data_IF_958612666479
#
_entry.id   IF_958612666479
#
_cell.length_a   1.000
_cell.length_b   1.000
_cell.length_c   1.000
_cell.angle_alpha   90.00
_cell.angle_beta   90.00
_cell.angle_gamma   90.00
#
_symmetry.space_group_name_H-M   'P 1'
#
loop_
_entity.id
_entity.type
_entity.pdbx_description
1 polymer ?
#
# COMPACT_ATOMS: atom_id res chain seq x y z
N UNK A 1 -32.79 2.16 -0.95
CA UNK A 1 -31.50 2.21 -0.79
C UNK A 1 -31.16 3.26 0.64
N UNK A 2 -30.48 1.79 1.54
CA UNK A 2 -30.56 2.52 3.13
C UNK A 2 -30.07 3.45 3.36
N UNK A 3 -29.00 3.48 2.53
CA UNK A 3 -28.00 4.99 2.84
C UNK A 3 -28.62 6.32 2.51
N UNK A 4 -30.05 6.17 2.04
CA UNK A 4 -30.93 7.31 2.19
C UNK A 4 -31.23 7.86 3.64
N UNK A 5 -31.24 6.82 4.32
CA UNK A 5 -31.91 7.01 5.66
C UNK A 5 -30.88 7.35 6.79
N UNK A 6 -28.96 7.55 6.46
CA UNK A 6 -28.67 7.95 6.85
C UNK A 6 -27.82 9.50 6.73
N UNK A 7 -27.84 10.02 5.47
CA UNK A 7 -27.99 10.88 4.90
C UNK A 7 -28.08 12.59 5.67
N UNK A 8 -28.55 12.53 6.66
CA UNK A 8 -28.61 13.40 7.86
C UNK A 8 -27.83 13.31 8.96
N UNK A 9 -27.17 12.46 8.91
CA UNK A 9 -26.51 12.28 10.75
C UNK A 9 -25.04 12.63 10.48
N UNK A 10 -24.85 13.38 11.82
CA UNK A 10 -23.70 14.40 11.60
C UNK A 10 -23.20 14.06 13.02
N UNK A 11 -22.02 13.27 12.55
CA UNK A 11 -21.53 13.17 14.12
C UNK A 11 -20.36 13.88 14.95
N UNK A 12 -19.77 14.07 16.31
CA UNK A 12 -19.58 14.90 16.96
C UNK A 12 -17.91 14.09 16.63
N UNK A 13 -17.05 15.05 16.82
CA UNK A 13 -15.66 15.26 16.64
C UNK A 13 -15.09 14.42 18.13
N UNK A 14 -14.34 12.73 17.96
CA UNK A 14 -13.70 12.23 18.65
C UNK A 14 -12.43 13.44 19.34
N UNK A 15 -12.20 13.57 20.34
CA UNK A 15 -11.05 14.49 20.81
C UNK A 15 -9.71 13.56 21.06
N UNK A 16 -10.13 12.42 21.30
CA UNK A 16 -8.86 11.71 21.59
C UNK A 16 -8.05 11.21 20.41
N UNK A 17 -9.08 11.55 19.21
CA UNK A 17 -8.55 11.27 18.06
C UNK A 17 -7.38 12.45 17.22
N UNK A 18 -7.06 13.77 17.98
CA UNK A 18 -6.37 14.99 17.30
C UNK A 18 -5.22 14.75 17.31
N UNK A 19 -4.17 14.06 18.44
CA UNK A 19 -2.79 13.92 18.26
C UNK A 19 -2.43 12.59 16.92
N UNK A 20 -3.48 11.94 17.27
CA UNK A 20 -4.06 10.73 15.76
C UNK A 20 -3.55 11.48 14.74
N UNK A 21 -4.54 12.09 13.91
CA UNK A 21 -4.25 12.74 13.39
C UNK A 21 -3.66 13.54 12.75
N UNK A 22 -2.73 14.43 13.33
CA UNK A 22 -1.43 14.84 13.17
C UNK A 22 -0.21 13.76 12.85
N UNK A 23 -0.51 13.14 13.64
CA UNK A 23 1.27 11.94 13.20
C UNK A 23 0.43 11.36 11.92
N UNK A 24 -0.67 11.19 11.87
CA UNK A 24 -0.80 10.29 10.18
C UNK A 24 -0.59 10.95 9.31
N UNK A 25 -0.90 12.61 9.13
CA UNK A 25 -0.49 13.68 8.58
C UNK A 25 0.56 13.89 8.14
N UNK A 26 1.39 13.62 9.13
CA UNK A 26 3.03 13.68 9.12
C UNK A 26 3.95 12.93 8.56
N UNK A 27 3.11 11.63 8.66
CA UNK A 27 3.59 10.59 7.93
C UNK A 27 3.36 10.28 6.25
N UNK A 28 2.11 10.38 6.21
CA UNK A 28 1.43 10.37 4.86
C UNK A 28 1.77 11.39 3.96
N UNK A 29 2.13 12.18 4.35
CA UNK A 29 2.51 13.51 3.56
C UNK A 29 4.05 13.38 2.83
N UNK A 30 4.88 12.99 3.55
CA UNK A 30 5.92 12.29 2.93
C UNK A 30 5.98 10.87 2.40
N UNK A 31 5.34 10.42 2.46
CA UNK A 31 5.26 8.84 1.43
C UNK A 31 4.32 9.12 0.36
N UNK A 32 3.78 10.22 -0.40
CA UNK A 32 3.78 10.72 -1.45
C UNK A 32 4.80 10.99 -2.16
N UNK A 33 5.80 11.91 -1.55
CA UNK A 33 7.37 12.10 -2.20
C UNK A 33 8.14 10.51 -3.16
N UNK A 34 8.47 9.98 -2.68
CA UNK A 34 8.94 8.35 -3.13
C UNK A 34 7.94 7.96 -3.93
N UNK A 35 6.99 7.39 -3.56
CA UNK A 35 5.92 7.26 -4.52
C UNK A 35 5.71 7.92 -5.96
N UNK A 36 5.50 9.24 -6.00
CA UNK A 36 5.81 10.28 -6.74
C UNK A 36 6.91 10.48 -7.76
N UNK A 37 8.18 9.77 -7.38
CA UNK A 37 9.21 10.09 -7.87
C UNK A 37 9.41 8.68 -8.64
N UNK A 38 9.33 7.70 -8.01
CA UNK A 38 9.13 6.19 -8.92
C UNK A 38 8.39 6.02 -9.88
N UNK A 39 7.17 6.42 -9.54
CA UNK A 39 5.98 6.64 -10.79
C UNK A 39 6.38 7.46 -12.21
N UNK A 40 7.16 8.98 -11.72
CA UNK A 40 7.50 9.20 -13.30
C UNK A 40 9.06 8.97 -13.24
N UNK A 41 9.78 8.00 -12.80
CA UNK A 41 11.25 6.92 -12.82
C UNK A 41 11.13 5.92 -13.68
N UNK A 42 9.80 5.23 -13.39
CA UNK A 42 8.92 4.12 -14.59
C UNK A 42 8.33 4.67 -15.57
N UNK A 43 7.95 5.44 -15.16
CA UNK A 43 7.49 6.11 -16.91
C UNK A 43 8.61 6.16 -17.81
N UNK A 44 9.07 7.39 -17.30
CA UNK A 44 9.94 8.35 -18.32
C UNK A 44 11.64 7.73 -18.53
N UNK A 45 12.00 7.10 -17.74
CA UNK A 45 13.69 6.81 -17.69
C UNK A 45 13.77 5.31 -18.35
N UNK A 46 14.69 5.14 -19.75
CA UNK A 46 15.33 4.47 -20.46
C UNK A 46 15.38 3.04 -19.69
N UNK A 47 15.77 2.82 -18.70
CA UNK A 47 16.44 1.94 -17.11
C UNK A 47 15.09 0.85 -17.15
N UNK A 48 14.43 1.67 -17.11
CA UNK A 48 12.49 0.50 -16.66
C UNK A 48 11.95 0.56 -18.14
N UNK A 49 12.14 1.01 -19.53
CA UNK A 49 11.64 0.20 -20.17
C UNK A 49 12.13 -0.93 -20.88
N UNK A 50 13.23 -1.40 -20.87
CA UNK A 50 14.77 -2.67 -21.06
C UNK A 50 13.62 -3.51 -19.84
N UNK A 51 12.91 -3.12 -18.97
CA UNK A 51 12.61 -4.19 -17.87
C UNK A 51 11.00 -4.48 -17.84
N UNK A 52 10.19 -4.80 -18.55
CA UNK A 52 8.84 -4.47 -18.68
C UNK A 52 8.18 -4.96 -17.21
N UNK A 53 8.18 -6.02 -17.08
CA UNK A 53 7.73 -6.71 -15.30
C UNK A 53 8.02 -5.49 -14.67
N UNK A 54 9.02 -5.34 -14.49
CA UNK A 54 9.49 -4.30 -13.17
C UNK A 54 9.03 -2.93 -13.35
N UNK A 55 8.91 -2.30 -14.67
CA UNK A 55 8.40 -0.97 -14.87
C UNK A 55 6.78 -1.08 -14.53
N UNK A 56 5.97 -2.33 -14.83
CA UNK A 56 4.63 -2.38 -14.57
C UNK A 56 4.37 -2.48 -12.82
N UNK A 57 5.06 -3.12 -12.24
CA UNK A 57 5.24 -3.45 -11.04
C UNK A 57 4.75 -2.21 -10.44
N UNK A 58 6.55 -1.48 -10.86
CA UNK A 58 6.56 0.05 -10.06
C UNK A 58 5.42 0.85 -10.32
N UNK A 59 5.04 1.12 -11.85
CA UNK A 59 3.59 1.68 -11.81
C UNK A 59 2.76 1.55 -11.07
N UNK A 60 2.33 -0.32 -11.42
CA UNK A 60 0.75 0.20 -10.22
C UNK A 60 0.79 -0.10 -8.94
N UNK A 61 2.16 -0.32 -8.02
CA UNK A 61 2.14 -0.35 -6.65
C UNK A 61 2.29 1.10 -6.50
N UNK A 62 3.25 2.13 -7.16
CA UNK A 62 3.43 3.26 -6.29
C UNK A 62 1.76 4.26 -6.75
N UNK A 63 1.09 3.81 -8.01
CA UNK A 63 0.02 4.71 -8.07
C UNK A 63 -1.19 3.63 -6.73
N UNK A 64 -1.40 3.04 -6.60
CA UNK A 64 -1.78 2.46 -5.44
C UNK A 64 -1.59 2.90 -4.70
N UNK A 65 -0.54 3.35 -3.96
CA UNK A 65 0.31 3.56 -2.80
C UNK A 65 -0.49 5.37 -2.52
N UNK A 66 -0.13 6.22 -3.76
CA UNK A 66 -0.74 7.35 -4.25
C UNK A 66 -2.17 7.64 -3.28
N UNK A 67 -2.76 6.48 -4.05
CA UNK A 67 -4.27 6.95 -4.08
C UNK A 67 -4.75 6.39 -2.34
N UNK A 68 -3.98 4.99 -2.05
CA UNK A 68 -4.37 4.48 -0.77
C UNK A 68 -3.77 6.09 0.15
N UNK A 69 -2.67 6.51 -0.01
CA UNK A 69 -2.21 7.88 0.73
C UNK A 69 -3.09 8.98 0.40
N UNK A 70 -3.91 9.54 -0.44
CA UNK A 70 -4.57 10.33 -0.86
C UNK A 70 -6.12 9.97 -0.28
N UNK A 71 -6.94 9.15 -0.30
CA UNK A 71 -7.83 8.60 0.99
C UNK A 71 -7.73 8.88 2.17
N UNK A 72 -6.82 8.09 2.98
CA UNK A 72 -6.48 7.92 4.22
C UNK A 72 -6.46 9.57 4.59
N UNK A 73 -5.68 10.35 4.02
CA UNK A 73 -4.81 12.02 3.98
C UNK A 73 -6.43 12.46 4.23
N UNK A 74 -7.29 12.42 3.12
CA UNK A 74 -8.57 13.02 2.72
C UNK A 74 -9.72 12.69 3.88
N UNK A 75 -9.21 11.71 4.61
CA UNK A 75 -10.44 10.85 5.89
C UNK A 75 -9.64 12.03 7.00
N UNK A 76 -8.60 11.87 7.32
CA UNK A 76 -7.55 12.39 8.11
C UNK A 76 -7.96 14.07 8.12
N UNK A 77 -7.86 14.47 6.82
CA UNK A 77 -8.28 16.06 7.01
C UNK A 77 -9.09 16.59 7.51
N UNK A 78 -10.47 15.50 6.79
CA UNK A 78 -12.21 15.56 7.10
C UNK A 78 -11.57 15.85 8.67
N UNK A 79 -11.52 15.10 9.40
CA UNK A 79 -11.35 15.24 10.90
C UNK A 79 -10.45 16.33 11.33
N UNK A 80 -9.71 16.25 10.87
CA UNK A 80 -8.73 18.00 11.49
C UNK A 80 -9.43 18.59 11.47
N UNK A 81 -9.95 18.85 10.19
CA UNK A 81 -10.71 20.44 9.67
C UNK A 81 -12.52 20.38 10.68
N UNK A 82 -12.81 19.42 10.76
CA UNK A 82 -13.97 19.52 12.05
C UNK A 82 -13.47 19.74 13.19
N UNK A 83 -12.67 18.83 13.87
CA UNK A 83 -11.90 18.88 15.24
C UNK A 83 -11.58 20.63 15.34
N UNK A 84 -10.74 21.10 14.68
CA UNK A 84 -10.22 22.83 14.84
C UNK A 84 -11.31 23.93 14.71
N UNK A 85 -12.46 23.68 13.73
CA UNK A 85 -13.32 24.59 13.61
C UNK A 85 -14.74 24.37 14.63
N UNK A 86 -14.94 23.32 15.53
CA UNK A 86 -15.94 22.66 16.11
C UNK A 86 -17.16 22.14 14.93
N UNK A 87 -16.90 21.69 14.00
CA UNK A 87 -17.98 20.88 12.94
C UNK A 87 -17.89 19.41 13.02
N UNK A 88 -19.35 19.09 12.95
CA UNK A 88 -19.80 17.77 12.85
C UNK A 88 -19.37 17.26 11.82
N UNK A 89 -18.99 15.73 11.68
CA UNK A 89 -18.16 14.97 9.99
C UNK A 89 -19.63 14.71 9.84
N UNK A 90 -19.87 14.42 8.72
CA UNK A 90 -20.89 13.42 7.72
C UNK A 90 -20.95 12.27 7.57
N UNK A 91 -21.86 11.45 8.18
CA UNK A 91 -21.66 10.16 8.85
C UNK A 91 -21.45 9.27 7.27
N UNK A 92 -22.11 9.49 6.00
CA UNK A 92 -22.11 9.02 4.97
C UNK A 92 -21.00 9.05 4.42
N UNK A 93 -20.27 10.56 4.16
CA UNK A 93 -19.51 11.07 3.33
C UNK A 93 -18.18 9.89 3.70
N UNK A 94 -18.06 10.17 5.59
CA UNK A 94 -16.74 9.59 5.90
C UNK A 94 -16.87 8.00 5.85
N UNK A 95 -17.71 6.82 6.20
CA UNK A 95 -17.68 5.94 5.65
C UNK A 95 -17.68 5.73 4.09
N UNK A 96 -18.19 6.41 3.29
CA UNK A 96 -17.77 5.91 1.89
C UNK A 96 -16.27 6.43 1.54
N UNK A 97 -15.62 7.45 2.16
CA UNK A 97 -14.13 7.59 2.16
C UNK A 97 -13.70 6.37 2.75
N UNK A 98 -13.95 5.73 3.61
CA UNK A 98 -12.99 4.41 4.59
C UNK A 98 -13.66 3.04 3.64
N UNK A 99 -14.70 3.20 3.09
CA UNK A 99 -15.21 2.19 1.89
C UNK A 99 -14.16 2.00 0.89
N UNK A 100 -13.77 3.07 -0.02
CA UNK A 100 -13.03 3.04 -1.01
C UNK A 100 -11.26 2.93 -0.46
N UNK A 101 -11.28 3.78 0.69
CA UNK A 101 -9.84 3.50 1.53
C UNK A 101 -9.60 1.92 1.61
N UNK A 102 -10.43 1.31 2.07
CA UNK A 102 -9.64 -0.42 1.86
C UNK A 102 -10.23 -0.95 0.88
N UNK A 103 -10.61 -0.74 -0.18
CA UNK A 103 -10.75 -1.16 -1.59
C UNK A 103 -9.05 -0.87 -2.25
N UNK A 104 -8.26 0.61 -1.71
CA UNK A 104 -7.16 0.73 -2.15
C UNK A 104 -5.99 -0.45 -1.49
N UNK A 105 -6.27 -0.63 -0.24
CA UNK A 105 -5.56 -1.05 0.43
C UNK A 105 -5.31 -2.61 0.89
N UNK A 106 -6.44 -2.67 0.52
CA UNK A 106 -6.30 -4.17 -0.03
C UNK A 106 -6.06 -4.75 -1.43
N UNK A 107 -6.31 -3.84 -2.40
CA UNK A 107 -5.42 -4.11 -3.67
C UNK A 107 -3.55 -3.82 -3.45
N UNK A 108 -3.94 -3.14 -2.83
CA UNK A 108 -2.05 -3.07 -2.30
C UNK A 108 -1.44 -4.39 -1.85
N UNK A 109 -1.91 -5.48 -0.59
CA UNK A 109 -2.00 -6.20 -0.45
C UNK A 109 -1.83 -7.63 -1.82
N UNK A 110 -2.97 -7.69 -2.61
CA UNK A 110 -3.17 -8.60 -3.11
C UNK A 110 -2.11 -8.70 -4.43
N UNK A 111 -1.81 -7.40 -4.84
CA UNK A 111 -1.34 -7.16 -6.41
C UNK A 111 0.27 -7.90 -6.13
N UNK A 112 1.27 -7.71 -5.24
CA UNK A 112 2.65 -8.34 -5.48
C UNK A 112 2.13 -9.72 -5.02
N UNK A 113 0.85 -10.46 -4.80
CA UNK A 113 0.94 -11.92 -5.04
C UNK A 113 0.41 -11.96 -6.44
N UNK A 114 -0.34 -11.22 -7.16
CA UNK A 114 -0.65 -11.23 -8.51
C UNK A 114 0.50 -11.35 -9.44
N UNK A 115 1.16 -10.61 -8.83
CA UNK A 115 2.56 -10.36 -9.75
C UNK A 115 3.76 -11.42 -9.71
N UNK A 116 3.14 -12.15 -8.72
CA UNK A 116 4.29 -13.43 -8.26
C UNK A 116 3.78 -14.36 -9.07
N UNK A 117 2.39 -14.55 -9.09
CA UNK A 117 1.87 -15.89 -9.97
C UNK A 117 1.95 -15.63 -11.59
N UNK A 118 1.71 -14.12 -11.25
CA UNK A 118 2.07 -14.40 -13.26
C UNK A 118 3.31 -14.69 -13.58
N UNK A 119 4.71 -14.06 -12.98
CA UNK A 119 5.98 -14.46 -12.86
C UNK A 119 5.94 -15.89 -12.95
N UNK A 120 5.75 -16.69 -11.67
CA UNK A 120 6.26 -17.95 -11.71
C UNK A 120 5.56 -18.65 -13.17
N UNK A 121 4.17 -18.33 -13.30
CA UNK A 121 3.48 -19.25 -14.33
C UNK A 121 4.83 -18.82 -15.53
N UNK A 122 5.55 -17.66 -16.26
CA UNK A 122 6.03 -17.35 -17.07
C UNK A 122 7.11 -18.30 -17.04
N UNK A 123 7.90 -18.09 -15.64
CA UNK A 123 8.99 -18.81 -15.81
C UNK A 123 8.68 -20.47 -15.73
N UNK A 124 8.29 -20.70 -15.14
CA UNK A 124 7.97 -22.35 -14.75
C UNK A 124 7.33 -23.26 -16.14
N UNK A 125 6.25 -22.25 -16.74
CA UNK A 125 5.90 -22.81 -17.71
C UNK A 125 6.05 -22.32 -19.09
N UNK A 126 7.41 -21.24 -19.15
CA UNK A 126 7.34 -20.51 -20.20
C UNK A 126 6.88 -19.94 -21.39
N UNK A 127 5.26 -19.78 -20.60
CA UNK A 127 4.05 -19.11 -21.25
C UNK A 127 3.57 -18.27 -20.94
N UNK A 128 3.44 -16.87 -21.42
CA UNK A 128 2.82 -15.86 -20.85
C UNK A 128 1.45 -15.68 -20.37
N UNK A 129 0.63 -15.49 -19.24
CA UNK A 129 -0.77 -15.58 -19.09
C UNK A 129 -1.22 -14.60 -20.35
N UNK A 130 -3.02 -14.97 -20.43
CA UNK A 130 -3.45 -14.21 -21.36
C UNK A 130 -3.82 -12.62 -20.34
N UNK A 131 -3.92 -11.65 -20.77
CA UNK A 131 -4.60 -10.44 -19.75
C UNK A 131 -5.95 -10.62 -19.71
N UNK A 132 -6.90 -11.46 -20.04
CA UNK A 132 -7.77 -11.60 -19.46
C UNK A 132 -7.73 -12.50 -18.06
N UNK A 133 -7.10 -13.69 -18.34
CA UNK A 133 -7.02 -14.45 -16.84
C UNK A 133 -5.73 -13.56 -16.10
N UNK A 134 -5.36 -12.44 -16.26
CA UNK A 134 -4.48 -12.21 -15.40
C UNK A 134 -5.61 -11.04 -14.73
N UNK A 135 -6.87 -10.47 -15.40
CA UNK A 135 -8.04 -9.45 -14.97
C UNK A 135 -8.51 -10.95 -14.09
N UNK A 136 -9.58 -11.67 -14.26
CA UNK A 136 -10.15 -12.40 -13.60
C UNK A 136 -9.58 -12.77 -12.40
N UNK A 137 -7.87 -13.27 -12.32
CA UNK A 137 -6.93 -13.17 -11.05
C UNK A 137 -7.49 -12.43 -10.54
N UNK A 138 -7.45 -11.22 -10.80
CA UNK A 138 -7.26 -9.68 -9.74
C UNK A 138 -8.71 -9.52 -8.98
N UNK A 139 -9.52 -9.71 -10.28
CA UNK A 139 -11.12 -9.75 -9.45
C UNK A 139 -11.67 -10.67 -8.68
N UNK A 140 -11.21 -12.28 -8.80
CA UNK A 140 -11.36 -13.38 -8.04
C UNK A 140 -10.59 -12.97 -6.70
N UNK A 141 -9.19 -12.45 -6.51
CA UNK A 141 -8.27 -12.19 -5.05
C UNK A 141 -8.99 -10.83 -4.81
N UNK A 142 -9.59 -10.11 -5.02
CA UNK A 142 -10.18 -8.71 -4.69
C UNK A 142 -11.91 -8.95 -4.47
N UNK A 143 -12.36 -10.20 -4.51
CA UNK A 143 -13.65 -10.41 -4.12
C UNK A 143 -14.34 -10.06 -3.19
N UNK A 144 -13.17 -10.26 -1.95
CA UNK A 144 -13.74 -10.03 -0.57
C UNK A 144 -14.36 -8.72 -0.26
N UNK A 145 -13.26 -7.55 -0.69
CA UNK A 145 -13.48 -6.38 -0.69
C UNK A 145 -14.30 -5.50 -1.47
N UNK A 146 -14.64 -6.19 -2.51
CA UNK A 146 -16.08 -5.92 -3.91
C UNK A 146 -16.76 -6.85 -3.12
N UNK A 147 -17.32 -7.43 -2.59
CA UNK A 147 -18.16 -8.04 -1.47
C UNK A 147 -19.39 -7.10 -0.84
N UNK A 148 -17.84 -6.35 0.47
CA UNK A 148 -17.89 -5.15 0.84
C UNK A 148 -18.16 -3.88 0.51
N UNK A 149 -17.72 -3.53 -0.53
CA UNK A 149 -18.29 -2.60 -1.14
C UNK A 149 -19.56 -2.21 -1.89
N UNK A 150 -20.09 -3.50 -2.34
CA UNK A 150 -21.51 -4.32 -2.23
C UNK A 150 -22.46 -4.22 -1.40
N UNK A 151 -22.50 -4.87 -0.62
CA UNK A 151 -23.14 -5.05 1.20
C UNK A 151 -23.42 -3.34 1.34
N UNK A 152 -22.10 -2.16 1.64
CA UNK A 152 -22.13 -1.23 2.32
C UNK A 152 -23.25 -0.40 1.10
N UNK A 153 -23.36 -0.51 -0.34
CA UNK A 153 -24.73 0.38 -1.25
C UNK A 153 -25.92 -0.60 -0.74
N UNK A 154 -25.77 -1.96 -0.73
CA UNK A 154 -27.01 -2.73 -1.12
C UNK A 154 -27.71 -3.62 -0.34
N UNK A 155 -26.89 -3.89 0.77
CA UNK A 155 -27.36 -4.72 2.26
C UNK A 155 -27.81 -4.10 3.33
N UNK A 156 -27.87 -4.53 4.12
CA UNK A 156 -28.39 -4.50 5.66
C UNK A 156 -26.88 -3.98 6.56
N UNK A 157 -26.92 -2.97 6.89
CA UNK A 157 -25.80 -2.14 7.46
C UNK A 157 -26.17 -1.84 8.98
N UNK A 158 -25.00 -1.75 9.71
CA UNK A 158 -25.00 -1.75 11.27
C UNK A 158 -24.41 -0.36 11.43
N UNK A 159 -24.39 0.64 12.28
CA UNK A 159 -23.67 1.73 12.67
C UNK A 159 -22.75 1.40 13.69
N UNK A 160 -21.78 1.63 14.04
CA UNK A 160 -21.11 1.39 14.94
C UNK A 160 -19.80 2.54 15.02
N UNK A 161 -19.45 2.48 16.40
CA UNK A 161 -18.57 3.96 17.04
C UNK A 161 -17.29 3.14 16.09
N UNK A 162 -16.65 4.58 15.56
CA UNK A 162 -15.70 4.87 14.83
C UNK A 162 -14.59 5.48 15.47
N UNK A 163 -13.13 5.86 15.64
CA UNK A 163 -12.03 6.79 16.24
C UNK A 163 -12.07 7.73 15.56
N UNK A 164 -12.45 7.59 13.57
CA UNK A 164 -11.74 8.88 13.01
C UNK A 164 -13.44 9.71 13.32
N UNK A 165 -14.58 9.18 12.50
CA UNK A 165 -15.66 9.39 12.13
C UNK A 165 -16.89 9.79 13.23
N UNK A 166 -16.39 9.56 14.31
CA UNK A 166 -17.38 9.23 15.47
C UNK A 166 -18.16 8.00 15.18
N UNK A 167 -18.75 7.95 14.58
CA UNK A 167 -20.07 6.96 13.54
C UNK A 167 -19.33 6.35 12.74
N UNK A 168 -19.86 4.84 11.83
CA UNK A 168 -19.49 4.56 10.39
C UNK A 168 -20.60 3.81 10.07
N UNK A 169 -21.25 3.83 9.03
CA UNK A 169 -21.80 2.95 8.12
C UNK A 169 -21.07 1.44 8.02
N UNK A 170 -20.86 0.43 8.70
CA UNK A 170 -20.16 -0.74 8.95
C UNK A 170 -21.27 -1.89 8.14
N UNK A 171 -20.22 -2.86 7.32
CA UNK A 171 -21.33 -4.64 7.32
C UNK A 171 -21.64 -4.97 8.27
N UNK A 172 -22.54 -5.49 8.59
CA UNK A 172 -23.11 -6.49 9.24
C UNK A 172 -22.45 -8.01 9.38
N UNK A 173 -21.76 -8.43 8.63
CA UNK A 173 -21.72 -9.84 8.03
C UNK A 173 -20.05 -9.44 8.76
N UNK A 174 -19.94 -10.43 9.95
CA UNK A 174 -18.29 -10.40 10.72
C UNK A 174 -17.77 -11.32 9.99
N UNK A 175 -18.15 -12.18 9.27
CA UNK A 175 -17.64 -13.76 8.65
C UNK A 175 -16.81 -12.68 7.55
N UNK A 176 -16.87 -11.78 6.79
CA UNK A 176 -16.70 -11.07 5.21
C UNK A 176 -15.77 -10.17 6.04
N UNK A 177 -15.54 -9.90 7.13
CA UNK A 177 -14.94 -8.69 7.69
C UNK A 177 -13.57 -9.63 8.29
N UNK A 178 -13.39 -10.65 8.98
CA UNK A 178 -12.78 -11.70 9.06
C UNK A 178 -11.75 -12.31 8.14
N UNK A 179 -12.41 -12.52 7.30
CA UNK A 179 -12.19 -13.19 5.39
C UNK A 179 -11.26 -12.17 4.53
N UNK A 180 -11.73 -10.77 4.85
CA UNK A 180 -11.02 -9.67 4.51
C UNK A 180 -9.23 -9.45 5.14
N UNK A 181 -9.28 -9.90 6.52
CA UNK A 181 -8.47 -9.35 7.42
C UNK A 181 -7.56 -10.83 7.14
N UNK A 182 -7.48 -11.90 6.96
CA UNK A 182 -6.98 -13.13 6.24
C UNK A 182 -6.24 -12.90 5.25
N UNK A 183 -7.25 -12.39 4.44
CA UNK A 183 -6.31 -12.17 2.86
C UNK A 183 -5.36 -10.96 3.08
N UNK A 184 -6.02 -10.35 3.73
CA UNK A 184 -4.93 -8.65 3.59
C UNK A 184 -3.15 -9.69 4.07
N UNK A 185 -3.55 -10.27 5.47
CA UNK A 185 -2.65 -10.66 5.47
C UNK A 185 -1.82 -12.40 4.99
N UNK A 186 -2.61 -12.52 4.32
CA UNK A 186 -2.26 -14.04 3.63
C UNK A 186 -1.86 -13.38 2.21
N UNK A 187 -2.05 -12.62 1.77
CA UNK A 187 -1.52 -12.30 0.44
C UNK A 187 0.18 -12.14 0.34
N UNK A 188 0.33 -10.92 1.10
CA UNK A 188 2.12 -11.10 0.93
C UNK A 188 2.69 -11.96 1.13
N UNK A 189 2.32 -12.49 2.50
CA UNK A 189 3.35 -14.28 2.59
C UNK A 189 2.94 -14.86 1.41
N UNK A 190 1.93 -15.46 0.76
CA UNK A 190 1.98 -16.18 -0.88
C UNK A 190 3.02 -15.49 -1.61
N UNK A 191 2.26 -14.14 -1.96
CA UNK A 191 3.33 -13.68 -3.10
C UNK A 191 4.54 -13.88 -2.31
N UNK A 192 5.43 -14.07 -1.37
CA UNK A 192 7.20 -14.28 -1.07
C UNK A 192 7.15 -15.40 -1.18
N UNK A 193 6.39 -16.33 -0.77
CA UNK A 193 6.58 -17.97 -1.40
C UNK A 193 6.18 -18.10 -2.59
N UNK A 194 5.54 -17.48 -3.43
CA UNK A 194 5.51 -17.38 -4.86
C UNK A 194 6.86 -17.32 -5.31
N UNK A 195 7.19 -16.26 -4.90
CA UNK A 195 8.39 -15.65 -5.61
C UNK A 195 9.64 -16.53 -4.93
N UNK A 196 9.69 -17.29 -3.83
CA UNK A 196 10.92 -18.10 -3.50
C UNK A 196 10.77 -19.14 -4.47
N UNK A 197 9.71 -20.04 -4.53
CA UNK A 197 9.33 -21.50 -5.62
C UNK A 197 9.72 -20.66 -7.17
N UNK A 198 9.43 -19.06 -7.71
CA UNK A 198 9.68 -18.93 -8.65
C UNK A 198 11.58 -19.34 -8.96
N UNK A 199 11.87 -18.55 -7.51
CA UNK A 199 13.21 -18.50 -7.65
C UNK A 199 14.18 -19.77 -7.83
N UNK A 200 13.36 -20.87 -6.77
CA UNK A 200 14.48 -21.67 -7.21
C UNK A 200 14.04 -23.00 -8.34
N UNK A 201 12.73 -22.69 -9.19
CA UNK A 201 12.65 -22.68 -10.80
C UNK A 201 13.76 -22.16 -11.80
N UNK A 202 13.87 -21.09 -11.35
CA UNK A 202 14.91 -19.89 -11.98
C UNK A 202 16.04 -20.80 -11.86
N UNK A 203 16.51 -20.91 -10.59
CA UNK A 203 18.13 -21.60 -10.58
C UNK A 203 18.51 -22.85 -11.18
N UNK A 204 17.07 -23.49 -11.20
CA UNK A 204 17.36 -25.31 -11.85
C UNK A 204 17.19 -24.94 -13.32
N UNK A 205 16.69 -24.03 -13.86
CA UNK A 205 16.73 -23.42 -15.18
C UNK A 205 18.03 -22.94 -15.70
N UNK A 206 18.92 -21.80 -14.86
CA UNK A 206 19.96 -21.43 -15.28
C UNK A 206 21.43 -22.15 -14.81
N UNK A 207 21.02 -22.97 -13.81
CA UNK A 207 22.30 -24.12 -13.25
C UNK A 207 23.34 -24.33 -14.30
N UNK A 208 22.93 -24.88 -15.74
CA UNK A 208 23.48 -25.49 -16.72
C UNK A 208 23.87 -24.21 -17.45
N UNK A 209 24.01 -22.87 -17.34
CA UNK A 209 24.34 -21.86 -18.39
C UNK A 209 25.06 -20.65 -17.41
N UNK A 210 26.38 -20.86 -17.64
CA UNK A 210 27.52 -20.70 -17.09
C UNK A 210 28.07 -18.89 -16.44
N UNK A 211 26.85 -18.15 -17.55
CA UNK A 211 27.14 -16.60 -17.25
C UNK A 211 26.01 -15.70 -17.85
N UNK A 212 24.74 -16.14 -17.29
CA UNK A 212 23.87 -15.33 -18.16
C UNK A 212 23.12 -14.39 -17.58
N UNK A 213 23.47 -13.01 -18.53
CA UNK A 213 23.44 -11.62 -17.94
C UNK A 213 20.96 -11.61 -17.67
N UNK A 214 20.72 -12.71 -18.46
CA UNK A 214 19.16 -13.00 -18.10
C UNK A 214 19.00 -13.27 -16.65
N UNK A 215 19.68 -13.87 -16.03
CA UNK A 215 19.33 -15.19 -14.91
C UNK A 215 19.62 -13.47 -13.73
N UNK A 216 20.83 -12.48 -14.18
CA UNK A 216 21.13 -11.49 -12.86
C UNK A 216 19.35 -10.65 -13.59
N UNK A 217 19.04 -10.02 -14.29
CA UNK A 217 18.14 -9.20 -14.38
C UNK A 217 16.71 -9.97 -13.53
N UNK A 218 16.43 -11.54 -14.27
CA UNK A 218 15.26 -12.15 -13.79
C UNK A 218 15.27 -12.17 -11.79
N UNK A 219 16.44 -12.35 -11.17
CA UNK A 219 17.23 -12.51 -10.09
C UNK A 219 16.78 -10.98 -9.38
N UNK A 220 16.76 -9.93 -9.90
CA UNK A 220 16.92 -8.61 -9.75
C UNK A 220 15.46 -8.53 -9.42
N UNK A 221 14.65 -8.86 -10.44
CA UNK A 221 13.17 -8.75 -10.13
C UNK A 221 12.49 -9.60 -8.99
N UNK A 222 12.81 -10.34 -9.20
CA UNK A 222 12.67 -11.75 -7.60
C UNK A 222 12.77 -11.00 -6.71
N UNK A 223 14.00 -10.81 -6.48
CA UNK A 223 14.73 -9.12 -5.09
C UNK A 223 13.43 -8.47 -4.87
N UNK A 224 13.10 -7.78 -5.79
CA UNK A 224 12.17 -6.57 -5.77
C UNK A 224 10.93 -6.91 -5.32
N UNK A 225 10.16 -7.97 -6.24
CA UNK A 225 8.67 -8.51 -5.43
C UNK A 225 8.90 -9.11 -4.21
N UNK A 226 9.57 -9.61 -3.75
CA UNK A 226 10.16 -10.74 -2.29
C UNK A 226 10.14 -9.26 -1.64
N UNK A 227 10.52 -8.05 -1.80
CA UNK A 227 10.68 -6.94 -0.37
C UNK A 227 9.22 -6.08 -0.99
N UNK A 228 9.05 -6.55 -1.77
CA UNK A 228 7.49 -5.90 -1.66
C UNK A 228 6.30 -6.49 -1.15
N UNK A 229 6.73 -7.91 -1.31
CA UNK A 229 5.92 -8.69 0.29
C UNK A 229 6.09 -8.97 1.49
N UNK A 230 7.71 -8.70 1.72
CA UNK A 230 7.76 -8.92 3.06
C UNK A 230 7.94 -8.07 3.89
N UNK A 231 7.93 -6.61 3.47
CA UNK A 231 7.77 -5.25 4.13
C UNK A 231 6.00 -5.14 4.31
N UNK A 232 5.14 -5.13 3.55
CA UNK A 232 4.05 -4.86 4.27
C UNK A 232 3.77 -6.13 4.64
N UNK A 233 4.29 -7.14 5.21
CA UNK A 233 4.10 -8.78 5.98
C UNK A 233 4.59 -8.02 7.67
N UNK A 234 5.50 -7.53 7.51
CA UNK A 234 6.54 -7.04 8.79
C UNK A 234 5.93 -5.85 9.44
N UNK A 235 5.60 -5.12 8.42
CA UNK A 235 4.50 -3.61 8.88
C UNK A 235 3.01 -4.13 9.23
N UNK A 236 2.28 -4.45 8.38
CA UNK A 236 1.02 -5.01 9.22
C UNK A 236 0.94 -5.91 10.02
N UNK A 237 1.69 -6.39 10.64
CA UNK A 237 1.78 -7.70 11.38
C UNK A 237 1.13 -7.34 12.78
N UNK A 238 2.32 -5.89 13.43
CA UNK A 238 1.77 -5.05 14.53
C UNK A 238 0.37 -5.14 14.40
N UNK A 239 -0.06 -4.43 13.64
CA UNK A 239 -1.75 -3.99 14.08
C UNK A 239 -2.48 -4.84 13.52
N UNK A 240 -2.40 -5.83 12.39
CA UNK A 240 -2.98 -6.93 12.49
C UNK A 240 -3.28 -8.09 13.71
N UNK A 241 -2.07 -8.18 14.59
CA UNK A 241 -2.14 -8.95 15.77
C UNK A 241 -2.74 -8.23 16.57
N UNK A 242 -2.82 -7.07 16.64
CA UNK A 242 -3.56 -6.01 17.78
C UNK A 242 -5.21 -5.94 17.31
N UNK A 243 -5.44 -5.72 16.56
CA UNK A 243 -7.19 -6.40 15.56
C UNK A 243 -7.63 -7.01 16.10
N UNK A 244 -6.87 -8.51 15.60
CA UNK A 244 -7.17 -10.04 15.85
C UNK A 244 -7.40 -10.17 17.75
N UNK A 245 -6.55 -9.61 18.77
CA UNK A 245 -6.39 -9.42 20.05
C UNK A 245 -7.68 -8.95 20.45
N UNK A 246 -7.90 -7.69 19.72
CA UNK A 246 -9.10 -6.92 20.31
C UNK A 246 -10.63 -8.00 19.78
N UNK A 247 -10.17 -8.16 18.69
CA UNK A 247 -11.73 -8.70 18.39
C UNK A 247 -12.06 -10.11 19.04
N UNK A 248 -10.60 -11.04 19.61
CA UNK A 248 -11.01 -12.58 19.99
C UNK A 248 -11.09 -12.39 21.51
N UNK A 249 -10.10 -11.36 22.43
CA UNK A 249 -9.85 -11.29 23.68
C UNK A 249 -10.69 -10.09 24.54
N UNK A 250 -11.48 -9.38 23.33
CA UNK A 250 -11.77 -8.04 23.78
C UNK A 250 -10.94 -6.78 24.76
N UNK A 251 -9.88 -7.26 24.22
CA UNK A 251 -8.35 -6.65 24.99
C UNK A 251 -8.82 -5.06 24.56
N UNK A 252 -9.12 -4.40 26.03
CA UNK A 252 -9.18 -3.19 25.97
C UNK A 252 -8.40 -2.19 25.01
N UNK A 253 -8.80 -1.30 24.84
CA UNK A 253 -8.03 -0.69 23.25
C UNK A 253 -6.90 0.22 24.27
N UNK A 254 -5.64 -0.25 23.89
CA UNK A 254 -4.19 0.60 24.84
C UNK A 254 -4.29 1.67 23.33
N UNK A 255 -4.25 2.91 24.10
CA UNK A 255 -3.76 3.81 22.84
C UNK A 255 -2.93 4.20 22.35
N UNK A 256 -1.61 3.66 23.10
CA UNK A 256 -0.13 3.62 22.46
C UNK A 256 -0.01 2.99 21.90
N UNK A 257 -0.21 1.51 22.09
CA UNK A 257 0.02 0.11 21.27
C UNK A 257 -0.30 0.91 19.81
N UNK A 258 -2.09 1.28 19.64
CA UNK A 258 -2.64 1.33 18.40
C UNK A 258 -1.68 2.81 17.61
N UNK A 259 -1.14 3.50 18.35
CA UNK A 259 -0.45 4.84 18.02
C UNK A 259 1.00 4.03 17.37
N UNK A 260 2.27 3.26 18.11
CA UNK A 260 3.18 2.54 17.74
C UNK A 260 2.78 1.49 16.69
N UNK A 261 1.51 0.79 16.58
CA UNK A 261 1.35 0.47 14.77
C UNK A 261 0.74 1.19 14.03
N UNK A 262 0.16 2.24 13.97
CA UNK A 262 -0.09 3.43 12.93
C UNK A 262 1.33 3.81 12.50
N UNK A 263 2.14 3.96 13.44
CA UNK A 263 3.33 4.23 12.79
C UNK A 263 4.44 3.21 12.22
N UNK A 264 3.95 2.63 12.24
CA UNK A 264 4.82 0.99 11.54
C UNK A 264 4.17 0.83 10.89
N UNK A 265 2.94 1.17 10.43
CA UNK A 265 2.19 0.84 8.85
C UNK A 265 1.86 1.70 8.27
N UNK A 266 2.05 3.22 8.53
CA UNK A 266 2.15 4.15 7.30
C UNK A 266 3.77 4.50 7.24
N UNK A 267 4.46 4.43 8.02
CA UNK A 267 5.91 4.65 7.55
C UNK A 267 6.18 3.61 6.69
N UNK A 268 5.94 2.15 6.07
CA UNK A 268 6.24 1.60 5.47
C UNK A 268 5.41 1.83 3.97
N UNK A 269 4.36 2.75 3.76
CA UNK A 269 4.41 3.71 2.42
C UNK A 269 5.19 4.32 1.66
N UNK A 270 6.55 4.98 2.98
CA UNK A 270 7.37 5.69 2.35
C UNK A 270 8.33 5.17 1.99
N UNK A 271 8.59 3.45 2.60
CA UNK A 271 10.01 3.36 2.08
C UNK A 271 9.84 1.89 1.13
N UNK A 272 8.70 1.41 1.23
CA UNK A 272 8.38 0.27 0.71
C UNK A 272 9.13 0.14 -0.73
N UNK A 273 8.63 1.12 -1.88
CA UNK A 273 9.21 1.33 -3.14
C UNK A 273 10.52 1.60 -3.26
N UNK A 274 11.05 2.64 -2.50
CA UNK A 274 12.40 2.86 -2.03
C UNK A 274 13.32 1.62 -2.21
N UNK A 275 12.98 1.03 -0.83
CA UNK A 275 13.94 -0.12 -0.67
C UNK A 275 13.66 -1.19 -1.72
N UNK A 276 12.62 -1.50 -2.51
CA UNK A 276 12.22 -2.57 -3.37
C UNK A 276 13.07 -2.33 -4.73
N UNK A 277 13.40 -0.96 -4.81
CA UNK A 277 14.46 -0.58 -5.99
C UNK A 277 15.80 -0.30 -5.85
N UNK A 278 16.15 0.28 -4.48
CA UNK A 278 17.96 0.39 -4.18
C UNK A 278 18.47 -1.08 -4.33
N UNK A 279 17.55 -1.84 -3.97
CA UNK A 279 18.58 -3.63 -4.33
C UNK A 279 18.78 -3.58 -5.49
N UNK A 280 18.26 -3.44 -5.88
CA UNK A 280 18.86 -3.14 -7.66
C UNK A 280 20.01 -2.43 -8.17
N UNK A 281 21.20 -3.07 -8.22
CA UNK A 281 21.94 -2.47 -8.85
C UNK A 281 22.25 -1.35 -9.65
N UNK A 282 21.58 -1.73 -10.62
CA UNK A 282 21.42 -1.11 -11.86
C UNK A 282 21.07 0.46 -11.92
N UNK A 283 19.90 0.07 -10.82
CA UNK A 283 18.90 0.84 -10.65
C UNK A 283 19.76 1.95 -9.74
N UNK A 284 20.23 1.70 -8.72
CA UNK A 284 21.03 2.33 -7.23
C UNK A 284 21.98 2.95 -8.05
N UNK A 285 22.31 2.04 -8.97
CA UNK A 285 24.07 3.24 -9.71
C UNK A 285 23.12 4.31 -10.33
N UNK A 286 22.19 4.52 -10.76
CA UNK A 286 21.40 5.36 -11.58
C UNK A 286 21.42 6.40 -10.61
N UNK A 287 20.22 6.29 -9.60
CA UNK A 287 19.37 6.94 -8.54
C UNK A 287 20.84 7.55 -7.60
N UNK A 288 21.97 7.20 -7.05
CA UNK A 288 22.57 7.35 -5.88
C UNK A 288 23.28 8.99 -6.87
N UNK A 289 23.94 8.49 -8.22
CA UNK A 289 24.27 9.51 -8.45
C UNK A 289 23.99 10.85 -8.52
N UNK A 290 22.47 10.76 -8.83
CA UNK A 290 21.50 12.32 -9.09
C UNK A 290 21.19 12.87 -7.31
N UNK A 291 21.28 12.13 -6.87
CA UNK A 291 21.00 13.11 -5.19
C UNK A 291 22.78 13.47 -4.92
N UNK A 292 23.89 12.81 -5.17
CA UNK A 292 24.97 13.32 -5.44
C UNK A 292 25.26 14.40 -5.75
N UNK A 293 24.72 14.74 -7.01
CA UNK A 293 24.93 15.53 -8.47
C UNK A 293 24.30 17.32 -7.73
N UNK A 294 23.27 16.69 -7.32
CA UNK A 294 22.46 18.15 -6.64
C UNK A 294 22.68 19.09 -5.44
N UNK A 295 23.67 17.70 -4.84
CA UNK A 295 24.59 18.77 -3.69
C UNK A 295 25.44 19.73 -4.58
N UNK A 296 26.18 19.31 -5.28
CA UNK A 296 27.23 20.21 -5.80
C UNK A 296 26.72 21.22 -6.45
N UNK A 297 25.09 21.59 -7.07
CA UNK A 297 24.84 22.39 -7.75
C UNK A 297 24.41 23.07 -6.29
N UNK A 298 23.87 22.98 -5.41
CA UNK A 298 23.57 23.97 -4.07
C UNK A 298 25.13 24.55 -3.68
N UNK A 299 25.77 23.84 -3.38
CA UNK A 299 26.84 24.45 -2.94
C UNK A 299 27.81 25.57 -3.89
N UNK A 300 27.58 25.76 -5.24
CA UNK A 300 27.52 26.52 -6.40
C UNK A 300 27.16 27.52 -6.67
N UNK A 301 26.15 27.46 -5.66
CA UNK A 301 24.93 28.96 -5.62
C UNK A 301 25.16 29.64 -4.48
N UNK A 302 25.43 28.70 -3.46
CA UNK A 302 25.74 29.76 -2.09
C UNK A 302 26.84 30.38 -2.70
N UNK A 303 27.83 29.52 -2.61
CA UNK A 303 29.41 30.22 -2.77
C UNK A 303 29.49 31.28 -4.01
N UNK A 304 28.52 31.24 -5.05
CA UNK A 304 28.27 32.02 -5.72
C UNK A 304 27.73 33.59 -5.34
N UNK A 305 26.90 33.55 -4.19
CA UNK A 305 25.90 34.50 -3.38
C UNK A 305 27.04 35.26 -2.27
N UNK A 306 28.41 34.80 -2.19
CA UNK A 306 28.75 34.99 -0.56
C UNK A 306 30.06 36.16 -1.15
N UNK A 307 30.15 35.86 -2.64
CA UNK A 307 31.88 36.25 -3.70
C UNK A 307 30.90 37.84 -4.06
N UNK A 308 29.65 38.56 -3.76
CA UNK A 308 29.14 40.15 -3.94
C UNK A 308 28.55 40.62 -2.60
N UNK A 309 29.11 40.43 -1.42
CA UNK A 309 29.53 40.74 -0.37
C UNK A 309 31.12 41.70 0.54
#
# INVERSE_FOLDING_TARGET
>A
MQLLNYTSIWNPCNPDYYYAAIEIICLLIPALLPNIYFFKLAIYQKLFKNRPILRYTIIIQTTQYIFSTIFTLSITLLYFYSAVNGNEIHMVSCSLLRALQQLFIFSLSSTPFIIAIIRNFSVTKRKHLNILVIFALAIILNTPTLIVLYEFFFSKTMIIDHEICGKIIEVENMTLVLVNILCIAAYPFLGFVTNILTYFSLKKQYSRMLRNSRFKQEKDVILNLSIQSIIPLVSQAPMLILLLLSYINRWQYEYYLWRITDFIYYTHFIYVIFLSTIFIEEIRSHIIPQFKRNDTHVYSSVLKMNDHT
#
